data_IF_676983500066
#
_entry.id   IF_676983500066
#
_cell.length_a   1.000
_cell.length_b   1.000
_cell.length_c   1.000
_cell.angle_alpha   90.00
_cell.angle_beta   90.00
_cell.angle_gamma   90.00
#
_symmetry.space_group_name_H-M   'P 1'
#
loop_
_entity.id
_entity.type
_entity.pdbx_description
1 polymer ?
#
# COMPACT_ATOMS: atom_id res chain seq x y z
N UNK A 1 9.38 20.79 -56.62
CA UNK A 1 10.08 21.18 -55.07
C UNK A 1 9.20 21.28 -53.90
N UNK A 2 7.83 21.87 -54.05
CA UNK A 2 6.54 21.92 -53.13
C UNK A 2 6.64 20.50 -52.35
N UNK A 3 6.37 19.59 -53.04
CA UNK A 3 5.96 18.06 -52.66
C UNK A 3 7.07 17.17 -51.58
N UNK A 4 8.39 17.67 -51.91
CA UNK A 4 9.67 17.35 -50.83
C UNK A 4 9.38 17.83 -49.85
N UNK A 5 9.20 19.27 -49.92
CA UNK A 5 9.56 20.08 -48.49
C UNK A 5 8.11 19.87 -47.63
N UNK A 6 6.80 19.64 -48.26
CA UNK A 6 5.85 19.05 -47.85
C UNK A 6 6.19 17.60 -46.90
N UNK A 7 6.71 16.55 -47.50
CA UNK A 7 7.14 15.25 -46.86
C UNK A 7 8.55 15.49 -46.16
N UNK A 8 9.26 16.48 -45.77
CA UNK A 8 10.43 16.83 -45.13
C UNK A 8 9.62 17.40 -44.09
N UNK A 9 9.01 18.47 -44.00
CA UNK A 9 8.53 19.44 -42.86
C UNK A 9 7.29 17.60 -42.16
N UNK A 10 6.60 17.13 -42.36
CA UNK A 10 5.72 16.00 -42.10
C UNK A 10 6.39 14.72 -41.11
N UNK A 11 7.87 14.22 -41.76
CA UNK A 11 8.55 13.73 -41.01
C UNK A 11 8.75 14.33 -39.85
N UNK A 12 9.52 15.44 -39.73
CA UNK A 12 10.18 15.96 -38.68
C UNK A 12 8.90 16.41 -37.35
N UNK A 13 7.81 16.67 -37.78
CA UNK A 13 6.48 16.77 -36.94
C UNK A 13 6.48 15.40 -36.27
N UNK A 14 6.63 14.46 -37.17
CA UNK A 14 6.33 12.73 -37.48
C UNK A 14 7.18 12.23 -36.05
N UNK A 15 8.30 12.89 -36.02
CA UNK A 15 9.44 12.83 -35.16
C UNK A 15 9.23 13.37 -34.08
N UNK A 16 8.87 14.41 -33.42
CA UNK A 16 8.71 14.98 -33.03
C UNK A 16 7.55 14.78 -31.86
N UNK A 17 6.62 13.88 -32.69
CA UNK A 17 5.36 13.44 -32.07
C UNK A 17 6.06 12.14 -31.20
N UNK A 18 6.73 11.71 -31.90
CA UNK A 18 7.21 10.51 -31.54
C UNK A 18 8.15 10.28 -30.46
N UNK A 19 9.17 11.42 -30.40
CA UNK A 19 9.71 11.55 -28.94
C UNK A 19 8.71 12.55 -27.83
N UNK A 20 7.84 12.53 -28.12
CA UNK A 20 7.11 13.40 -26.90
C UNK A 20 6.38 11.79 -26.42
N UNK A 21 5.90 11.27 -27.35
CA UNK A 21 5.20 9.92 -26.66
C UNK A 21 6.17 9.16 -25.78
N UNK A 22 7.05 8.69 -26.60
CA UNK A 22 8.37 8.16 -25.86
C UNK A 22 9.20 8.66 -24.38
N UNK A 23 9.06 9.89 -24.30
CA UNK A 23 9.61 10.44 -23.34
C UNK A 23 8.50 10.02 -22.04
N UNK A 24 7.01 10.54 -22.69
CA UNK A 24 5.58 9.66 -21.21
C UNK A 24 5.83 9.02 -20.82
N UNK A 25 6.33 7.72 -22.33
CA UNK A 25 6.21 6.24 -21.74
C UNK A 25 7.68 5.71 -20.80
N UNK A 26 8.52 6.58 -21.10
CA UNK A 26 9.69 6.73 -20.41
C UNK A 26 9.48 6.85 -18.67
N UNK A 27 8.65 8.08 -18.60
CA UNK A 27 8.50 8.88 -17.14
C UNK A 27 7.86 7.56 -16.84
N UNK A 28 6.16 7.17 -17.14
CA UNK A 28 5.81 6.66 -16.78
C UNK A 28 6.31 4.90 -16.24
N UNK A 29 7.07 4.52 -17.15
CA UNK A 29 8.01 3.24 -16.84
C UNK A 29 8.69 3.26 -15.55
N UNK A 30 9.64 4.40 -15.18
CA UNK A 30 10.25 4.29 -14.36
C UNK A 30 9.68 4.67 -12.82
N UNK A 31 8.39 5.79 -13.26
CA UNK A 31 7.58 5.90 -11.63
C UNK A 31 6.70 4.59 -11.18
N UNK A 32 6.45 3.28 -12.69
CA UNK A 32 5.58 1.98 -12.13
C UNK A 32 7.19 1.09 -11.67
N UNK A 33 8.43 1.31 -11.88
CA UNK A 33 9.38 0.44 -11.27
C UNK A 33 9.85 1.10 -10.25
N UNK A 34 10.03 2.15 -9.91
CA UNK A 34 10.48 2.76 -8.42
C UNK A 34 9.69 2.67 -7.47
N UNK A 35 7.81 2.34 -7.72
CA UNK A 35 6.83 1.93 -7.12
C UNK A 35 6.95 0.31 -6.67
N UNK A 36 6.83 -0.49 -7.87
CA UNK A 36 7.57 -1.82 -7.74
C UNK A 36 8.25 -2.72 -6.71
N UNK A 37 9.76 -2.04 -6.90
CA UNK A 37 11.03 -2.24 -6.14
C UNK A 37 10.87 -1.92 -4.41
N UNK A 38 10.27 -0.93 -4.25
CA UNK A 38 9.92 -0.39 -2.47
C UNK A 38 8.80 -2.23 -2.45
N UNK A 39 7.93 -1.77 -3.04
CA UNK A 39 6.56 -2.85 -3.00
C UNK A 39 7.19 -4.04 -3.17
N UNK A 40 7.99 -4.61 -3.81
CA UNK A 40 8.43 -5.75 -3.72
C UNK A 40 9.42 -6.64 -2.29
N UNK A 41 9.93 -5.99 -2.27
CA UNK A 41 11.22 -5.88 -1.33
C UNK A 41 10.71 -5.90 0.08
N UNK A 42 8.72 -5.36 0.46
CA UNK A 42 8.97 -4.98 1.69
C UNK A 42 7.45 -6.41 1.50
N UNK A 43 7.26 -6.61 0.60
CA UNK A 43 6.06 -8.12 0.46
C UNK A 43 6.97 -9.91 0.93
N UNK A 44 8.25 -9.26 0.41
CA UNK A 44 9.32 -10.65 0.49
C UNK A 44 9.19 -10.62 2.47
N UNK A 45 9.27 -9.46 3.41
CA UNK A 45 9.31 -9.49 4.20
C UNK A 45 8.49 -9.97 5.28
N UNK A 46 7.01 -10.00 4.84
CA UNK A 46 6.31 -10.51 4.92
C UNK A 46 5.40 -12.48 4.67
N UNK A 47 6.43 -12.24 3.40
CA UNK A 47 6.03 -13.79 2.95
C UNK A 47 5.85 -15.47 3.27
N UNK A 48 7.01 -14.56 4.80
CA UNK A 48 7.21 -15.85 5.42
C UNK A 48 6.84 -15.69 7.06
N UNK A 49 5.61 -14.92 7.03
CA UNK A 49 4.78 -14.76 7.90
C UNK A 49 3.84 -15.52 8.89
N UNK A 50 3.64 -16.43 9.14
CA UNK A 50 2.65 -17.69 9.25
C UNK A 50 1.67 -17.24 9.78
N UNK A 51 0.39 -17.75 9.04
CA UNK A 51 -0.90 -17.52 8.92
C UNK A 51 -1.88 -17.66 10.10
N UNK A 52 -2.01 -16.39 10.82
CA UNK A 52 -2.66 -16.43 12.31
C UNK A 52 -4.40 -16.37 11.50
N UNK A 53 -5.37 -17.57 12.06
CA UNK A 53 -6.64 -17.19 12.20
C UNK A 53 -7.49 -17.02 13.11
N UNK A 54 -8.60 -16.06 13.06
CA UNK A 54 -9.24 -15.12 14.05
C UNK A 54 -10.75 -15.61 13.46
N UNK A 55 -11.69 -15.82 14.53
CA UNK A 55 -12.96 -15.79 14.02
C UNK A 55 -13.53 -13.98 14.24
N UNK A 56 -14.37 -13.80 13.75
CA UNK A 56 -15.35 -12.53 13.52
C UNK A 56 -15.06 -11.73 15.38
N UNK A 57 -14.97 -10.52 15.18
CA UNK A 57 -15.45 -9.75 16.99
C UNK A 57 -16.10 -8.67 16.48
N UNK A 58 -17.33 -8.54 16.88
CA UNK A 58 -18.25 -7.01 16.49
C UNK A 58 -17.89 -5.95 17.80
N UNK A 59 -17.02 -6.37 18.35
CA UNK A 59 -16.75 -5.38 19.65
C UNK A 59 -15.73 -4.56 18.52
N UNK A 60 -14.90 -5.19 17.64
CA UNK A 60 -13.78 -4.90 17.09
C UNK A 60 -13.98 -4.16 15.57
N UNK A 61 -14.00 -2.38 15.93
CA UNK A 61 -14.36 -1.51 14.71
C UNK A 61 -13.70 -2.40 13.64
N UNK A 62 -12.36 -2.73 13.40
CA UNK A 62 -11.44 -3.10 12.39
C UNK A 62 -12.00 -5.00 11.57
N UNK A 63 -12.74 -5.41 12.45
CA UNK A 63 -12.76 -6.61 12.18
C UNK A 63 -14.50 -5.96 11.36
N UNK A 64 -14.99 -5.47 11.99
CA UNK A 64 -16.76 -5.06 11.27
C UNK A 64 -16.00 -4.54 9.70
N UNK A 65 -14.72 -3.61 9.54
CA UNK A 65 -14.98 -3.38 8.53
C UNK A 65 -13.84 -4.78 6.88
N UNK A 66 -13.06 -5.26 8.19
CA UNK A 66 -13.19 -6.99 7.34
C UNK A 66 -14.33 -7.20 7.23
N UNK A 67 -14.97 -7.68 7.88
CA UNK A 67 -16.42 -8.23 7.40
C UNK A 67 -17.11 -7.40 6.61
N UNK A 68 -17.58 -6.03 6.16
CA UNK A 68 -17.83 -5.44 5.20
C UNK A 68 -17.20 -5.85 3.89
N UNK A 69 -16.22 -6.00 3.95
CA UNK A 69 -15.31 -6.09 3.06
C UNK A 69 -16.12 -7.91 2.00
N UNK A 70 -15.52 -8.22 3.36
CA UNK A 70 -16.39 -9.99 3.19
C UNK A 70 -17.60 -9.75 2.36
N UNK A 71 -18.40 -9.25 2.61
CA UNK A 71 -20.39 -9.32 2.55
C UNK A 71 -19.83 -8.57 1.19
N UNK A 72 -18.91 -7.81 0.78
CA UNK A 72 -19.43 -7.35 -0.49
C UNK A 72 -18.72 -7.87 -1.24
N UNK A 73 -18.20 -9.14 -1.18
CA UNK A 73 -17.19 -9.89 -2.22
C UNK A 73 -15.28 -9.51 -3.16
N UNK A 74 -15.44 -8.55 -1.88
CA UNK A 74 -13.64 -7.74 -2.15
C UNK A 74 -12.92 -8.78 -1.68
N UNK A 75 -12.97 -9.77 -0.30
CA UNK A 75 -12.57 -10.79 -0.10
C UNK A 75 -13.04 -11.84 0.34
N UNK A 76 -12.44 -13.01 0.41
CA UNK A 76 -13.19 -14.24 0.70
C UNK A 76 -13.38 -14.85 2.13
N UNK A 77 -13.85 -16.01 2.47
CA UNK A 77 -14.02 -15.58 3.80
C UNK A 77 -12.63 -16.45 5.08
N UNK A 78 -11.99 -17.31 3.72
CA UNK A 78 -10.84 -17.61 4.00
C UNK A 78 -9.61 -16.26 4.63
N UNK A 79 -9.55 -15.26 3.57
CA UNK A 79 -9.17 -13.92 3.88
C UNK A 79 -9.29 -13.52 4.91
N UNK A 80 -10.67 -13.37 4.84
CA UNK A 80 -11.07 -12.80 6.08
C UNK A 80 -10.31 -13.29 7.47
N UNK A 81 -10.82 -14.50 7.54
CA UNK A 81 -10.19 -15.15 9.00
C UNK A 81 -8.64 -14.69 9.36
N UNK A 82 -7.56 -14.62 8.01
CA UNK A 82 -6.32 -14.28 8.42
C UNK A 82 -6.59 -13.05 8.67
N UNK A 83 -7.20 -11.37 8.52
CA UNK A 83 -7.32 -10.54 8.56
C UNK A 83 -7.52 -10.66 10.03
N UNK A 84 -8.43 -11.22 10.49
CA UNK A 84 -8.84 -10.82 11.77
C UNK A 84 -7.45 -11.58 12.79
N UNK A 85 -7.15 -12.53 12.32
CA UNK A 85 -5.91 -13.04 13.20
C UNK A 85 -4.73 -12.26 12.95
N UNK A 86 -4.47 -11.25 11.88
CA UNK A 86 -3.42 -10.47 11.92
C UNK A 86 -3.63 -9.61 12.62
N UNK A 87 -4.96 -8.52 12.50
CA UNK A 87 -5.57 -8.10 13.49
C UNK A 87 -5.45 -7.92 14.91
N UNK A 88 -5.74 -9.28 15.71
CA UNK A 88 -5.76 -9.66 16.87
C UNK A 88 -4.39 -9.40 17.24
N UNK A 89 -3.20 -10.19 16.69
CA UNK A 89 -2.10 -10.27 17.34
C UNK A 89 -1.18 -9.32 17.19
N UNK A 90 -1.64 -7.92 16.28
CA UNK A 90 -1.03 -6.71 16.39
C UNK A 90 -1.66 -5.86 17.48
N UNK A 91 -2.99 -6.20 17.73
CA UNK A 91 -3.37 -5.48 19.04
C UNK A 91 -3.23 -5.70 20.27
N UNK A 92 -2.43 -7.17 20.86
CA UNK A 92 -1.83 -7.88 21.50
C UNK A 92 -0.71 -7.56 21.54
N UNK A 93 0.00 -7.33 20.61
CA UNK A 93 1.43 -6.87 20.70
C UNK A 93 1.45 -5.45 20.70
N UNK A 94 0.50 -4.53 20.64
CA UNK A 94 0.63 -3.31 20.97
C UNK A 94 0.36 -2.88 22.39
N UNK A 95 -1.04 -3.50 23.34
CA UNK A 95 -1.59 -3.89 24.22
C UNK A 95 -0.10 -4.16 24.73
N UNK A 96 1.02 -5.68 25.27
CA UNK A 96 2.09 -5.97 25.31
C UNK A 96 3.03 -5.04 25.72
N UNK A 97 3.23 -3.87 24.45
CA UNK A 97 4.35 -3.58 24.29
C UNK A 97 4.42 -1.69 24.06
N UNK A 98 3.01 -1.15 24.31
CA UNK A 98 2.95 0.13 24.69
C UNK A 98 2.14 0.73 25.72
N UNK A 99 2.57 0.89 26.21
CA UNK A 99 2.03 2.27 27.69
C UNK A 99 1.13 2.91 27.23
N UNK A 100 -0.10 2.46 27.95
CA UNK A 100 -0.82 3.88 28.12
C UNK A 100 -0.82 5.12 29.00
N UNK A 101 0.17 5.03 29.93
CA UNK A 101 0.65 5.93 30.99
C UNK A 101 1.18 7.11 30.29
N UNK A 102 1.48 7.45 29.15
CA UNK A 102 2.18 8.56 28.57
C UNK A 102 1.49 9.31 28.05
N UNK A 103 1.73 10.35 26.78
CA UNK A 103 1.07 10.89 26.18
C UNK A 103 0.22 10.26 25.02
N UNK A 104 -0.60 10.41 24.30
CA UNK A 104 -1.12 9.67 23.01
C UNK A 104 -0.19 10.12 21.65
N UNK A 105 0.50 10.88 21.96
CA UNK A 105 1.57 10.48 20.65
C UNK A 105 2.69 9.73 20.93
N UNK A 106 3.17 9.51 22.29
CA UNK A 106 3.81 8.57 22.44
C UNK A 106 3.11 6.91 22.43
N UNK A 107 2.23 6.63 22.78
CA UNK A 107 1.13 5.73 22.26
C UNK A 107 0.93 5.27 20.86
N UNK A 108 0.82 6.48 20.21
CA UNK A 108 0.76 6.22 18.55
C UNK A 108 1.51 5.81 17.46
N UNK A 109 3.07 6.41 18.30
CA UNK A 109 4.18 6.23 18.24
C UNK A 109 4.73 4.63 18.21
N UNK A 110 4.36 3.98 19.33
CA UNK A 110 4.66 3.06 19.52
C UNK A 110 3.97 2.06 18.77
N UNK A 111 2.38 2.51 19.11
CA UNK A 111 2.02 1.65 18.07
C UNK A 111 2.30 1.36 16.78
N UNK A 112 2.34 2.78 16.16
CA UNK A 112 2.64 2.72 14.92
C UNK A 112 4.11 2.18 14.32
N UNK A 113 5.06 1.80 15.06
CA UNK A 113 6.41 1.10 14.97
C UNK A 113 6.16 -0.20 14.82
N UNK A 114 4.73 -0.79 15.97
CA UNK A 114 4.33 -1.75 15.74
C UNK A 114 3.63 -2.47 14.51
N UNK A 115 2.81 -1.51 13.72
CA UNK A 115 2.10 -1.69 12.81
C UNK A 115 3.57 -1.74 12.21
N UNK A 116 3.90 -0.83 11.10
CA UNK A 116 5.20 -1.27 10.29
C UNK A 116 5.91 -2.40 10.50
N UNK A 117 5.91 -2.86 11.81
CA UNK A 117 7.02 -4.21 11.77
C UNK A 117 5.83 -5.16 11.38
N UNK A 118 4.33 -5.40 11.42
CA UNK A 118 3.45 -6.39 11.51
C UNK A 118 2.68 -6.16 9.96
N UNK A 119 2.35 -4.98 9.63
CA UNK A 119 1.40 -4.90 8.15
C UNK A 119 2.89 -4.23 7.06
N UNK A 120 2.48 -4.32 5.90
CA UNK A 120 3.01 -3.84 4.57
C UNK A 120 2.58 -2.44 4.38
N UNK A 121 2.17 -1.53 5.59
CA UNK A 121 1.84 -0.56 5.38
C UNK A 121 3.09 0.81 6.02
N UNK A 122 3.63 1.38 5.22
CA UNK A 122 4.60 2.49 5.42
C UNK A 122 3.10 3.52 6.21
N UNK A 123 3.69 4.00 7.54
CA UNK A 123 2.69 4.70 7.88
C UNK A 123 2.49 5.76 6.82
N UNK A 124 1.42 6.36 6.53
CA UNK A 124 1.02 7.33 5.73
C UNK A 124 1.68 8.97 6.64
N UNK A 125 2.35 9.56 6.39
CA UNK A 125 2.59 11.04 6.88
C UNK A 125 1.85 11.85 7.55
N UNK A 126 0.04 11.25 6.80
CA UNK A 126 -0.99 12.18 7.17
C UNK A 126 -2.04 11.54 8.20
N UNK A 127 -1.57 10.11 8.78
CA UNK A 127 -2.10 9.55 10.24
C UNK A 127 -1.03 9.82 11.22
N UNK A 128 0.20 9.92 10.97
CA UNK A 128 1.36 9.89 11.68
C UNK A 128 1.04 11.67 12.70
N UNK A 129 0.45 12.67 12.14
CA UNK A 129 0.08 13.54 12.97
C UNK A 129 -1.36 13.62 13.53
N UNK A 130 -1.69 13.02 14.24
CA UNK A 130 -2.57 13.21 15.38
C UNK A 130 -2.57 14.08 15.53
N UNK A 131 -3.11 15.66 15.05
CA UNK A 131 -3.41 16.25 15.73
C UNK A 131 -4.91 16.56 16.52
#
# INVERSE_FOLDING_TARGET
>A
MLLSARKSVLRTIMLFIAIAIISVLVVSLVFITETRDKSAAHAERFEHTPDVFADYDSLNLTHRLVRMDEQNGIVNSNEARKAYGAINDFLRKVKDTCSIDGTTENFLTCANKTLGANFYYKPSTTVAKAY
#
